data_IF_376084705736
#
_entry.id   IF_376084705736
#
_cell.length_a   1.000
_cell.length_b   1.000
_cell.length_c   1.000
_cell.angle_alpha   90.00
_cell.angle_beta   90.00
_cell.angle_gamma   90.00
#
_symmetry.space_group_name_H-M   'P 1'
#
loop_
_entity.id
_entity.type
_entity.pdbx_description
1 polymer ?
#
# COMPACT_ATOMS: atom_id res chain seq x y z
N UNK A 1 8.90 -6.57 14.44
CA UNK A 1 7.92 -7.62 15.39
C UNK A 1 8.94 -7.66 16.68
N UNK A 2 10.46 -8.53 15.91
CA UNK A 2 11.31 -8.61 17.01
C UNK A 2 11.89 -7.78 17.94
N UNK A 3 12.60 -6.41 16.97
CA UNK A 3 12.66 -5.33 17.79
C UNK A 3 11.99 -4.59 18.58
N UNK A 4 10.51 -4.52 18.38
CA UNK A 4 9.56 -4.24 18.96
C UNK A 4 9.17 -4.58 20.85
N UNK A 5 8.86 -3.79 20.94
CA UNK A 5 8.41 -4.44 22.57
C UNK A 5 6.89 -5.46 22.96
N UNK A 6 6.36 -5.14 21.52
CA UNK A 6 5.29 -6.33 21.67
C UNK A 6 5.40 -7.49 21.62
N UNK A 7 4.61 -8.17 22.89
CA UNK A 7 4.68 -9.95 22.83
C UNK A 7 3.26 -10.31 21.39
N UNK A 8 2.89 -9.70 21.03
CA UNK A 8 1.56 -10.03 19.85
C UNK A 8 1.57 -8.81 18.76
N UNK A 9 1.47 -9.13 17.91
CA UNK A 9 1.28 -7.54 16.39
C UNK A 9 0.72 -8.02 15.24
N UNK A 10 -0.04 -7.74 14.92
CA UNK A 10 -0.43 -7.77 13.28
C UNK A 10 1.03 -7.06 12.64
N UNK A 11 1.62 -7.71 11.72
CA UNK A 11 2.24 -7.54 11.33
C UNK A 11 1.63 -6.54 9.83
N UNK A 12 2.00 -5.52 9.21
CA UNK A 12 1.76 -5.57 7.64
C UNK A 12 2.44 -5.20 6.78
N UNK A 13 3.15 -5.53 6.00
CA UNK A 13 4.30 -4.84 5.17
C UNK A 13 3.30 -4.75 3.67
N UNK A 14 3.67 -3.80 3.18
CA UNK A 14 3.14 -2.92 2.34
C UNK A 14 4.52 -2.63 1.43
N UNK A 15 5.01 -3.20 0.12
CA UNK A 15 6.00 -3.00 -0.36
C UNK A 15 6.17 -3.21 -2.13
N UNK A 16 6.79 -2.49 -2.88
CA UNK A 16 6.46 -2.87 -4.28
C UNK A 16 6.42 -4.44 -4.59
N UNK A 17 7.47 -4.90 -5.06
CA UNK A 17 7.56 -6.30 -5.60
C UNK A 17 8.87 -7.06 -4.63
N UNK A 18 8.40 -7.78 -3.42
CA UNK A 18 9.56 -8.69 -3.03
C UNK A 18 9.28 -10.04 -4.21
N UNK A 19 9.20 -11.30 -4.12
CA UNK A 19 9.31 -11.89 -5.11
C UNK A 19 7.56 -12.46 -6.17
N UNK A 20 6.44 -12.31 -5.42
CA UNK A 20 5.63 -11.79 -6.29
C UNK A 20 4.59 -10.88 -5.31
N UNK A 21 4.83 -11.23 -3.99
CA UNK A 21 3.49 -10.44 -2.47
C UNK A 21 3.88 -8.99 -2.97
N UNK A 22 3.01 -8.26 -2.63
CA UNK A 22 3.10 -6.76 -2.86
C UNK A 22 2.45 -6.07 -1.30
N UNK A 23 1.51 -6.90 -0.44
CA UNK A 23 1.26 -6.93 0.49
C UNK A 23 1.10 -7.88 1.16
N UNK A 24 1.60 -8.08 2.70
CA UNK A 24 1.55 -9.31 3.36
C UNK A 24 1.14 -8.83 4.77
N UNK A 25 0.46 -9.70 5.17
CA UNK A 25 -0.27 -9.29 6.86
C UNK A 25 0.09 -10.84 7.43
N UNK A 26 0.48 -10.53 8.45
CA UNK A 26 1.28 -11.91 9.17
C UNK A 26 0.52 -11.63 11.22
N UNK A 27 0.24 -12.71 11.50
CA UNK A 27 0.30 -12.37 12.95
C UNK A 27 1.45 -12.86 13.53
N UNK A 28 2.15 -11.92 14.29
CA UNK A 28 3.16 -12.13 15.31
C UNK A 28 2.98 -12.56 16.86
N UNK A 29 3.26 -13.41 17.14
CA UNK A 29 3.38 -14.01 18.48
C UNK A 29 4.38 -14.75 19.51
N UNK A 30 5.00 -14.20 20.52
CA UNK A 30 6.10 -14.86 20.68
C UNK A 30 7.33 -14.78 19.76
N UNK A 31 7.62 -15.57 19.70
CA UNK A 31 8.84 -16.31 18.53
C UNK A 31 8.74 -16.87 17.44
N UNK A 32 7.32 -16.26 16.94
CA UNK A 32 6.59 -16.96 15.75
C UNK A 32 5.98 -15.93 14.97
N UNK A 33 5.88 -16.20 13.74
CA UNK A 33 5.71 -15.47 13.09
C UNK A 33 4.19 -15.86 11.94
N UNK A 34 3.32 -16.12 12.02
CA UNK A 34 2.65 -16.75 10.98
C UNK A 34 2.08 -15.91 9.69
N UNK A 35 2.28 -16.54 8.71
CA UNK A 35 0.88 -15.85 7.36
C UNK A 35 -0.43 -15.61 7.12
N UNK A 36 -0.82 -14.19 7.49
CA UNK A 36 -2.57 -14.75 7.67
C UNK A 36 -2.90 -15.07 5.92
N UNK A 37 -2.81 -13.60 4.97
CA UNK A 37 -2.93 -13.15 3.72
C UNK A 37 -1.64 -12.39 3.08
N UNK A 38 -1.75 -12.58 1.90
CA UNK A 38 -1.39 -11.74 0.90
C UNK A 38 -1.72 -11.14 -0.58
N UNK A 39 -1.78 -10.17 -1.03
CA UNK A 39 -2.04 -9.92 -2.23
C UNK A 39 -0.94 -9.84 -3.31
N UNK A 40 -0.75 -10.70 -3.96
CA UNK A 40 0.15 -10.61 -5.59
C UNK A 40 -0.23 -9.56 -6.27
N UNK A 41 0.86 -9.20 -6.83
CA UNK A 41 1.20 -8.44 -8.07
C UNK A 41 0.47 -9.12 -9.34
N UNK A 42 -0.56 -7.63 -10.12
CA UNK A 42 -0.11 -6.55 -10.03
C UNK A 42 -0.90 -5.50 -9.15
N UNK A 43 -1.27 -5.90 -8.38
CA UNK A 43 -2.28 -4.80 -7.03
C UNK A 43 -1.47 -4.24 -5.92
N UNK A 44 -0.54 -3.14 -5.82
CA UNK A 44 0.27 -2.86 -5.17
C UNK A 44 0.27 -1.32 -5.15
N UNK A 45 -0.90 -0.64 -3.55
CA UNK A 45 -0.28 0.64 -3.43
C UNK A 45 0.30 1.73 -4.07
N UNK A 46 1.92 1.09 -3.83
CA UNK A 46 3.11 1.63 -4.76
C UNK A 46 2.64 2.06 -6.30
N UNK A 47 2.27 1.20 -7.03
CA UNK A 47 2.11 1.46 -8.72
C UNK A 47 0.94 2.87 -8.20
N UNK A 48 -0.24 2.90 -7.89
CA UNK A 48 -1.20 4.28 -7.60
C UNK A 48 -0.20 4.91 -7.23
N UNK A 49 0.54 4.90 -6.21
CA UNK A 49 1.11 6.16 -5.63
C UNK A 49 2.36 6.58 -6.64
N UNK A 50 3.16 5.56 -7.48
CA UNK A 50 4.09 6.17 -8.81
C UNK A 50 2.87 6.76 -9.37
N UNK A 51 1.98 6.54 -9.88
CA UNK A 51 1.26 6.94 -10.60
C UNK A 51 0.89 8.40 -10.97
N UNK A 52 0.45 8.99 -9.49
CA UNK A 52 -0.04 10.35 -9.32
C UNK A 52 1.53 10.92 -9.36
N UNK A 53 2.37 10.03 -8.86
CA UNK A 53 3.77 11.15 -8.80
C UNK A 53 4.36 11.39 -10.21
N UNK A 54 4.47 10.41 -11.46
CA UNK A 54 4.52 10.31 -12.51
C UNK A 54 3.66 11.86 -12.97
N UNK A 55 1.92 11.86 -12.71
CA UNK A 55 1.34 12.42 -13.21
C UNK A 55 1.21 13.61 -13.11
N UNK A 56 1.18 14.24 -11.86
CA UNK A 56 1.84 15.46 -11.00
C UNK A 56 3.15 16.13 -11.65
N UNK A 57 4.25 15.10 -12.41
CA UNK A 57 5.30 15.83 -13.17
C UNK A 57 6.60 16.09 -12.26
N UNK A 58 6.30 14.92 -10.99
CA UNK A 58 7.51 14.46 -10.58
C UNK A 58 8.56 13.36 -11.07
N UNK A 59 9.83 13.62 -10.82
CA UNK A 59 10.69 12.35 -11.27
C UNK A 59 10.80 11.01 -10.09
N UNK A 60 10.45 10.24 -10.67
CA UNK A 60 10.65 8.88 -9.59
C UNK A 60 12.23 8.32 -9.50
N UNK A 61 13.05 7.72 -8.92
CA UNK A 61 11.97 7.96 -7.22
C UNK A 61 11.98 9.00 -6.56
N UNK A 62 12.52 9.90 -6.97
CA UNK A 62 12.86 10.89 -5.63
C UNK A 62 11.58 12.29 -5.92
N UNK A 63 10.46 11.54 -6.35
CA UNK A 63 9.17 12.72 -6.07
C UNK A 63 8.43 12.24 -4.75
N UNK A 64 8.54 10.90 -4.60
CA UNK A 64 7.55 10.39 -3.67
C UNK A 64 7.63 11.23 -2.32
N UNK A 65 8.81 11.24 -1.86
CA UNK A 65 8.89 12.01 -0.59
C UNK A 65 8.09 13.38 -0.48
N UNK A 66 8.60 14.00 -1.91
CA UNK A 66 7.92 15.25 -1.64
C UNK A 66 6.07 15.56 -1.73
N UNK A 67 5.51 14.70 -2.35
CA UNK A 67 3.78 14.75 -2.86
C UNK A 67 3.56 13.98 -1.29
N UNK A 68 4.59 12.96 -0.07
CA UNK A 68 4.01 12.95 1.15
C UNK A 68 3.78 14.32 1.82
N UNK A 69 5.12 15.07 1.44
CA UNK A 69 4.98 16.68 2.46
C UNK A 69 3.98 17.65 1.96
N UNK A 70 3.67 17.35 0.76
CA UNK A 70 2.56 18.13 0.21
C UNK A 70 0.93 17.61 0.59
N UNK A 71 0.86 16.90 0.86
CA UNK A 71 -0.16 16.15 1.28
C UNK A 71 -1.08 16.82 2.60
N UNK A 72 0.08 17.20 3.60
CA UNK A 72 -0.73 18.12 4.18
C UNK A 72 -1.27 19.42 3.95
N UNK A 73 -0.92 19.94 2.81
CA UNK A 73 -1.42 21.41 2.75
C UNK A 73 -2.33 20.87 1.57
N UNK A 74 -3.04 19.76 1.13
CA UNK A 74 -4.25 19.24 0.21
C UNK A 74 -5.33 19.13 0.69
N UNK A 75 -6.44 19.60 -0.11
CA UNK A 75 -7.52 18.89 0.37
C UNK A 75 -7.97 17.91 -0.84
N UNK A 76 -8.61 16.64 0.15
CA UNK A 76 -8.78 15.55 -0.40
C UNK A 76 -10.42 15.48 -1.21
N UNK A 77 -10.18 16.72 -2.40
CA UNK A 77 -11.07 16.37 -3.41
C UNK A 77 -11.50 15.27 -4.32
N UNK A 78 -10.79 14.26 -4.73
CA UNK A 78 -10.87 13.21 -5.45
C UNK A 78 -11.01 12.07 -4.80
N UNK A 79 -10.67 11.84 -3.60
CA UNK A 79 -11.03 10.58 -2.61
C UNK A 79 -12.18 9.23 -2.99
N UNK A 80 -13.53 10.17 -3.21
CA UNK A 80 -14.62 8.86 -3.63
C UNK A 80 -14.19 8.37 -5.45
N UNK A 81 -13.39 9.55 -5.76
CA UNK A 81 -13.29 9.10 -7.24
C UNK A 81 -12.46 8.22 -8.05
N UNK A 82 -11.30 8.11 -6.91
CA UNK A 82 -10.51 7.30 -6.66
C UNK A 82 -10.21 5.91 -6.09
N UNK A 83 -11.23 5.62 -4.79
CA UNK A 83 -12.37 4.68 -4.89
C UNK A 83 -12.84 3.95 -5.43
N UNK A 84 -13.88 4.89 -6.04
CA UNK A 84 -14.99 4.38 -7.40
C UNK A 84 -14.37 3.73 -8.48
N UNK A 85 -13.32 4.64 -9.00
CA UNK A 85 -12.70 3.71 -10.29
C UNK A 85 -11.49 3.44 -10.37
N UNK A 86 -10.46 3.45 -9.69
CA UNK A 86 -9.17 3.28 -9.25
C UNK A 86 -8.65 1.84 -8.13
N UNK A 87 -9.44 1.69 -7.50
CA UNK A 87 -9.57 0.76 -6.04
C UNK A 87 -11.05 -0.48 -6.24
N UNK A 88 -10.84 -1.56 -6.51
CA UNK A 88 -12.06 -2.54 -5.71
C UNK A 88 -11.47 -3.11 -4.18
N UNK A 89 -12.37 -2.57 -3.58
CA UNK A 89 -11.82 -2.18 -2.19
C UNK A 89 -12.89 -3.50 -1.62
N UNK A 90 -12.37 -4.40 -0.99
CA UNK A 90 -13.17 -5.71 -0.36
C UNK A 90 -13.57 -5.46 1.04
N UNK A 91 -14.43 -6.29 1.67
CA UNK A 91 -15.12 -6.09 2.96
C UNK A 91 -13.93 -6.70 3.87
N UNK A 92 -12.54 -7.65 3.38
CA UNK A 92 -12.28 -7.85 4.23
C UNK A 92 -10.41 -7.23 4.47
N UNK A 93 -11.27 -5.70 3.90
CA UNK A 93 -9.51 -4.94 3.11
C UNK A 93 -8.45 -5.02 2.77
N UNK A 94 -8.62 -6.39 2.03
CA UNK A 94 -7.88 -6.64 0.67
C UNK A 94 -8.46 -5.42 -0.58
N UNK A 95 -7.53 -5.34 -1.31
CA UNK A 95 -7.73 -4.11 -2.64
C UNK A 95 -7.19 -5.13 -3.67
N UNK A 96 -7.95 -4.63 -5.16
CA UNK A 96 -7.30 -4.84 -6.50
C UNK A 96 -7.23 -3.48 -6.92
N UNK A 97 -5.99 -3.19 -8.09
CA UNK A 97 -5.85 -1.76 -8.87
C UNK A 97 -7.13 -2.17 -9.85
N UNK A 98 -7.90 -1.10 -10.43
CA UNK A 98 -8.53 -1.42 -11.15
C UNK A 98 -7.33 -1.22 -12.70
N UNK A 99 -7.19 -1.92 -13.97
CA UNK A 99 -6.10 -2.93 -14.38
C UNK A 99 -6.88 -2.64 -15.65
N UNK A 100 -8.26 -2.11 -16.07
CA UNK A 100 -8.87 -2.23 -17.23
C UNK A 100 -8.68 -0.95 -17.64
N UNK A 101 -8.22 -0.97 -18.61
CA UNK A 101 -7.70 0.31 -19.49
C UNK A 101 -8.46 0.13 -20.88
#
# INVERSE_FOLDING_TARGET
FFPSPFERAAVLCLDGVGEWATTSVWMALGQRVTARWEILFVHYLGLLYFAFTYYIGFTIPSGEYRIMGLSSYSEPKYVEQIRNHLLDLKEDATFRLNIDY
#
